data_IF_677567812625
#
_entry.id   IF_677567812625
#
_cell.length_a   1.000
_cell.length_b   1.000
_cell.length_c   1.000
_cell.angle_alpha   90.00
_cell.angle_beta   90.00
_cell.angle_gamma   90.00
#
_symmetry.space_group_name_H-M   'P 1'
#
loop_
_entity.id
_entity.type
_entity.pdbx_description
1 polymer ?
#
# COMPACT_ATOMS: atom_id res chain seq x y z
N UNK A 1 -1.07 -18.76 -2.84
CA UNK A 1 -0.25 -19.24 -1.23
C UNK A 1 -0.48 -17.12 -1.30
N UNK A 2 -0.80 -17.55 0.67
CA UNK A 2 -1.20 -16.35 0.88
C UNK A 2 -0.32 -15.97 1.62
N UNK A 3 0.16 -14.15 1.39
CA UNK A 3 0.64 -13.23 2.33
C UNK A 3 0.19 -12.42 2.77
N UNK A 4 0.87 -11.80 4.36
CA UNK A 4 0.17 -10.99 4.72
C UNK A 4 1.66 -9.51 4.58
N UNK A 5 0.60 -8.55 4.37
CA UNK A 5 1.29 -7.53 3.85
C UNK A 5 1.10 -5.89 4.67
N UNK A 6 2.25 -5.58 5.27
CA UNK A 6 2.00 -4.25 6.31
C UNK A 6 2.75 -3.17 5.40
N UNK A 7 2.09 -2.54 5.24
CA UNK A 7 2.43 -1.15 4.69
C UNK A 7 2.73 -0.08 5.63
N UNK A 8 3.95 0.67 5.75
CA UNK A 8 3.56 1.40 6.58
C UNK A 8 4.19 2.82 6.10
N UNK A 9 3.81 4.27 5.97
CA UNK A 9 4.76 5.62 5.56
C UNK A 9 4.63 6.70 7.34
N UNK A 10 5.77 7.43 6.93
CA UNK A 10 5.26 8.66 8.26
C UNK A 10 4.62 9.85 7.93
N UNK A 11 4.45 10.81 8.55
CA UNK A 11 3.35 11.76 8.66
C UNK A 11 4.68 12.46 7.58
N UNK A 12 6.28 13.02 7.83
CA UNK A 12 7.19 12.92 6.90
C UNK A 12 6.81 12.52 4.91
N UNK A 13 6.43 11.22 4.84
CA UNK A 13 6.20 10.31 3.76
C UNK A 13 5.37 10.22 2.91
N UNK A 14 3.52 10.96 4.12
CA UNK A 14 2.36 10.97 3.57
C UNK A 14 2.27 11.67 2.31
N UNK A 15 1.91 11.40 1.42
CA UNK A 15 1.07 12.05 0.09
C UNK A 15 0.57 12.79 0.50
N UNK A 16 -0.22 12.99 1.40
CA UNK A 16 -0.54 14.17 1.99
C UNK A 16 -0.74 15.65 2.34
N UNK A 17 0.94 15.41 2.58
CA UNK A 17 1.74 16.75 2.97
C UNK A 17 2.35 17.55 1.76
N UNK A 18 2.08 18.14 1.40
CA UNK A 18 2.37 18.78 0.03
C UNK A 18 2.96 20.54 0.29
N UNK A 19 4.10 20.30 0.02
CA UNK A 19 4.84 21.96 0.44
C UNK A 19 4.96 22.33 2.20
N UNK A 20 4.40 21.30 2.82
CA UNK A 20 4.48 21.30 4.27
C UNK A 20 3.23 21.70 4.73
N UNK A 21 2.32 21.57 3.78
CA UNK A 21 0.48 21.38 4.13
C UNK A 21 0.10 20.16 4.26
N UNK A 22 -1.34 19.88 4.76
CA UNK A 22 -2.15 18.83 4.92
C UNK A 22 -3.18 19.28 3.43
N UNK A 23 -2.86 18.55 2.55
CA UNK A 23 -4.33 18.51 1.24
C UNK A 23 -5.06 17.54 1.49
N UNK A 24 -6.51 17.97 0.68
CA UNK A 24 -7.61 16.94 0.57
C UNK A 24 -6.83 15.78 -0.09
N UNK A 25 -7.74 14.68 0.48
CA UNK A 25 -7.28 13.57 0.01
C UNK A 25 -7.70 13.14 -1.53
N UNK A 26 -8.44 13.79 -2.12
CA UNK A 26 -8.85 13.58 -3.28
C UNK A 26 -7.87 14.56 -4.41
N UNK A 27 -7.34 15.60 -3.81
CA UNK A 27 -5.96 15.96 -4.59
C UNK A 27 -4.49 14.70 -4.75
N UNK A 28 -4.24 14.16 -3.59
CA UNK A 28 -3.44 13.40 -3.55
C UNK A 28 -3.10 12.03 -4.26
N UNK A 29 -2.21 11.74 -4.78
CA UNK A 29 -1.69 10.90 -5.89
C UNK A 29 -2.21 8.98 -5.05
N UNK A 30 -2.75 9.03 -3.66
CA UNK A 30 -3.39 8.50 -3.25
C UNK A 30 -4.76 7.65 -3.23
N UNK A 31 -5.75 8.65 -3.96
CA UNK A 31 -6.76 8.51 -4.29
C UNK A 31 -7.06 7.87 -5.92
N UNK A 32 -5.85 7.57 -6.06
CA UNK A 32 -5.28 6.95 -7.48
C UNK A 32 -4.04 6.25 -8.10
N UNK A 33 -3.73 5.65 -6.78
CA UNK A 33 -2.42 4.96 -5.81
C UNK A 33 -2.94 3.82 -5.82
N UNK A 34 -4.22 3.71 -4.81
CA UNK A 34 -5.19 3.04 -4.40
C UNK A 34 -5.19 1.27 -5.49
N UNK A 35 -4.81 1.79 -6.84
CA UNK A 35 -5.31 0.70 -7.75
C UNK A 35 -4.92 -0.83 -6.95
N UNK A 36 -3.71 -0.58 -6.32
CA UNK A 36 -3.58 -2.00 -6.26
C UNK A 36 -4.04 -3.05 -5.43
N UNK A 37 -5.33 -2.61 -4.53
CA UNK A 37 -6.51 -2.92 -3.62
C UNK A 37 -7.73 -3.91 -5.01
N UNK A 38 -7.46 -3.80 -5.67
CA UNK A 38 -8.13 -4.45 -7.17
C UNK A 38 -7.30 -5.77 -7.44
N UNK A 39 -5.78 -6.05 -6.93
CA UNK A 39 -5.25 -7.25 -7.71
C UNK A 39 -4.70 -6.94 -9.17
N UNK A 40 -4.36 -7.62 -9.77
CA UNK A 40 -4.12 -7.76 -10.86
C UNK A 40 -4.08 -9.48 -11.54
N UNK A 41 -3.67 -9.66 -12.65
CA UNK A 41 -3.74 -11.23 -13.14
C UNK A 41 -2.88 -12.09 -12.51
N UNK A 42 -2.20 -11.49 -11.89
CA UNK A 42 -1.14 -12.03 -10.84
C UNK A 42 -1.40 -12.75 -9.33
N UNK A 43 -1.56 -11.76 -8.59
CA UNK A 43 -2.00 -11.62 -7.79
C UNK A 43 -3.14 -10.94 -7.32
N UNK A 44 -4.10 -11.92 -6.46
CA UNK A 44 -5.76 -11.60 -5.89
C UNK A 44 -5.45 -11.28 -4.26
N UNK A 45 -6.16 -9.83 -4.20
CA UNK A 45 -6.31 -9.28 -3.30
C UNK A 45 -7.56 -9.83 -2.31
N UNK A 46 -7.21 -10.53 -1.34
CA UNK A 46 -7.58 -11.04 -0.22
C UNK A 46 -8.94 -10.43 0.60
N UNK A 47 -7.93 -9.39 0.93
CA UNK A 47 -8.68 -7.98 2.11
C UNK A 47 -7.60 -7.24 2.51
N UNK A 48 -8.14 -6.22 2.40
CA UNK A 48 -7.54 -4.70 2.77
C UNK A 48 -7.91 -4.04 4.11
N UNK A 49 -7.11 -3.51 4.51
CA UNK A 49 -7.57 -2.70 5.78
C UNK A 49 -6.31 -1.43 5.86
N UNK A 50 -7.30 -0.25 6.40
CA UNK A 50 -6.18 0.81 6.72
C UNK A 50 -6.47 1.12 8.25
N UNK A 51 -5.01 1.49 8.72
CA UNK A 51 -4.93 1.58 10.73
C UNK A 51 -4.43 3.45 9.62
N UNK A 52 -5.41 4.35 9.53
CA UNK A 52 -5.23 5.65 9.63
C UNK A 52 -4.53 6.36 10.35
N UNK A 53 -4.76 6.18 11.46
CA UNK A 53 -3.73 7.63 12.78
C UNK A 53 -2.37 7.09 13.05
N UNK A 54 -1.84 5.37 12.51
CA UNK A 54 -0.69 5.23 12.61
C UNK A 54 0.00 4.82 10.66
N UNK A 55 -0.66 5.10 9.83
CA UNK A 55 -0.32 5.40 8.25
C UNK A 55 0.12 3.94 7.95
N UNK A 56 -0.99 3.45 8.36
CA UNK A 56 -0.41 1.54 7.81
C UNK A 56 -1.72 1.42 7.03
N UNK A 57 -1.16 0.53 6.13
CA UNK A 57 -2.09 -0.65 5.85
C UNK A 57 -2.07 -2.07 5.71
N UNK A 58 -2.94 -3.08 6.23
CA UNK A 58 -2.58 -4.29 6.19
C UNK A 58 -3.63 -4.69 5.02
N UNK A 59 -3.24 -6.06 4.31
CA UNK A 59 -3.72 -7.03 3.55
C UNK A 59 -3.04 -8.12 3.30
N UNK A 60 -4.18 -9.38 3.34
CA UNK A 60 -4.00 -10.72 2.69
C UNK A 60 -3.84 -10.50 1.19
N UNK A 61 -2.88 -11.67 0.32
CA UNK A 61 -2.90 -11.63 -1.26
C UNK A 61 -2.95 -12.77 -1.03
N UNK A 62 -3.35 -13.36 -2.27
CA UNK A 62 -3.29 -14.50 -2.63
C UNK A 62 -2.43 -14.59 -4.24
N UNK A 63 -1.15 -15.18 -4.05
CA UNK A 63 -0.28 -15.11 -5.56
C UNK A 63 0.43 -16.56 -5.71
N UNK A 64 1.50 -17.26 -6.39
CA UNK A 64 2.18 -17.91 -6.52
C UNK A 64 3.19 -17.72 -7.21
N UNK A 65 3.48 -16.27 -6.42
CA UNK A 65 5.03 -15.55 -6.76
C UNK A 65 5.58 -14.92 -5.34
N UNK A 66 6.70 -14.17 -5.04
CA UNK A 66 6.67 -13.36 -3.87
C UNK A 66 7.26 -12.15 -5.09
N UNK A 67 7.49 -11.97 -5.97
CA UNK A 67 8.17 -11.32 -6.61
C UNK A 67 7.23 -10.92 -7.20
N UNK A 68 6.13 -11.38 -7.57
CA UNK A 68 4.58 -11.05 -8.32
C UNK A 68 4.00 -9.69 -7.22
N UNK A 69 4.19 -10.27 -5.91
CA UNK A 69 3.74 -9.92 -4.93
C UNK A 69 4.41 -8.33 -4.67
N UNK A 70 5.07 -8.23 -4.92
CA UNK A 70 6.59 -7.15 -4.76
C UNK A 70 6.19 -6.27 -5.15
N UNK A 71 6.63 -6.66 -6.51
CA UNK A 71 5.87 -5.64 -7.72
C UNK A 71 4.56 -4.83 -7.61
N UNK A 72 3.21 -5.42 -6.90
CA UNK A 72 1.74 -4.87 -6.81
C UNK A 72 2.25 -3.51 -5.78
N UNK A 73 2.98 -3.81 -4.64
CA UNK A 73 3.31 -2.84 -3.49
C UNK A 73 4.22 -2.32 -4.16
N UNK A 74 5.33 -2.12 -5.29
CA UNK A 74 6.23 -0.90 -5.66
C UNK A 74 6.44 0.78 -5.62
N UNK A 75 4.85 0.62 -5.41
CA UNK A 75 4.72 2.30 -5.25
C UNK A 75 4.51 2.56 -3.81
N UNK A 76 4.51 1.60 -2.88
CA UNK A 76 4.66 1.63 -1.39
C UNK A 76 5.96 2.04 -0.57
N UNK A 77 6.95 1.09 -1.78
CA UNK A 77 8.43 1.31 -0.89
C UNK A 77 8.90 2.33 -1.21
N UNK A 78 8.99 3.77 -1.77
CA UNK A 78 9.61 4.91 -1.87
C UNK A 78 8.61 6.11 -0.82
N UNK A 79 7.34 5.24 -0.05
CA UNK A 79 6.91 5.68 0.98
C UNK A 79 7.20 5.61 2.72
N UNK A 80 7.80 4.09 2.54
CA UNK A 80 8.20 3.87 4.01
C UNK A 80 8.31 1.94 4.09
N UNK A 81 8.36 1.41 5.15
CA UNK A 81 8.49 0.06 4.64
C UNK A 81 7.16 -0.60 4.56
N UNK A 82 7.96 -1.67 3.60
CA UNK A 82 6.70 -2.62 3.73
C UNK A 82 7.65 -4.06 4.11
N UNK A 83 6.50 -4.93 4.76
CA UNK A 83 6.65 -5.63 5.11
C UNK A 83 5.57 -6.84 4.04
N UNK A 84 6.12 -8.38 3.98
CA UNK A 84 5.74 -9.35 3.13
C UNK A 84 6.11 -10.16 3.97
N UNK A 85 5.16 -10.96 4.42
CA UNK A 85 5.27 -12.00 4.96
C UNK A 85 4.84 -13.36 4.43
N UNK A 86 5.35 -14.85 4.54
CA UNK A 86 4.33 -15.81 4.07
C UNK A 86 3.88 -16.58 5.03
#
# INVERSE_FOLDING_TARGET
MLFHIIAQHDHKTCPRIQNGEIVPFEETPIAANNSWVNGNENVRVVGAWAYPVEHRAFAVVDSNSFEEVAKLFQNHLPLGPVEVLQ
#
